data_IF_879928178805
#
_entry.id   IF_879928178805
#
_cell.length_a   1.000
_cell.length_b   1.000
_cell.length_c   1.000
_cell.angle_alpha   90.00
_cell.angle_beta   90.00
_cell.angle_gamma   90.00
#
_symmetry.space_group_name_H-M   'P 1'
#
loop_
_entity.id
_entity.type
_entity.pdbx_description
1 polymer ?
#
# COMPACT_ATOMS: atom_id res chain seq x y z
N UNK A 1 -0.59 -12.66 -1.90
CA UNK A 1 1.19 -12.95 -1.87
C UNK A 1 1.13 -13.08 -0.41
N UNK A 2 2.17 -13.66 0.18
CA UNK A 2 2.64 -13.50 1.73
C UNK A 2 4.59 -13.16 1.63
N UNK A 3 4.84 -12.65 2.65
CA UNK A 3 6.36 -12.71 2.91
C UNK A 3 6.53 -13.17 4.66
N UNK A 4 7.44 -14.23 4.87
CA UNK A 4 7.76 -14.45 6.10
C UNK A 4 8.51 -13.67 6.86
N UNK A 5 9.20 -13.16 6.11
CA UNK A 5 10.95 -12.65 6.81
C UNK A 5 11.12 -11.29 5.71
N UNK A 6 11.65 -10.20 6.71
CA UNK A 6 11.90 -8.48 5.80
C UNK A 6 12.68 -9.08 4.50
N UNK A 7 12.50 -7.89 3.59
CA UNK A 7 13.91 -8.22 2.55
C UNK A 7 14.92 -7.57 3.05
N UNK A 8 16.02 -8.36 2.80
CA UNK A 8 17.45 -8.32 3.23
C UNK A 8 18.02 -7.73 1.99
N UNK A 9 17.58 -7.45 1.20
CA UNK A 9 18.73 -6.49 0.03
C UNK A 9 18.38 -4.99 0.69
N UNK A 10 19.28 -4.26 0.01
CA UNK A 10 19.64 -2.93 0.28
C UNK A 10 18.48 -1.88 -0.07
N UNK A 11 18.14 -1.15 0.67
CA UNK A 11 16.66 0.05 0.67
C UNK A 11 16.74 0.45 -1.02
N UNK A 12 15.86 0.88 -1.37
CA UNK A 12 15.70 1.61 -2.83
C UNK A 12 16.14 3.26 -2.54
N UNK A 13 16.96 3.60 -3.50
CA UNK A 13 17.67 4.67 -3.46
C UNK A 13 16.11 5.66 -3.94
N UNK A 14 16.30 7.12 -3.17
CA UNK A 14 14.94 7.66 -3.62
C UNK A 14 15.33 8.12 -4.99
N UNK A 15 14.41 8.05 -5.75
CA UNK A 15 14.68 8.59 -7.46
C UNK A 15 14.32 9.73 -7.93
N UNK A 16 13.97 10.76 -7.00
CA UNK A 16 14.00 12.07 -7.09
C UNK A 16 14.45 12.53 -5.99
N UNK A 17 14.97 14.06 -5.95
CA UNK A 17 15.33 14.96 -4.87
C UNK A 17 14.04 15.36 -4.60
N UNK A 18 13.46 15.35 -3.37
CA UNK A 18 12.32 16.03 -2.87
C UNK A 18 11.47 15.01 -2.77
N UNK A 19 11.09 13.46 -3.05
CA UNK A 19 10.38 12.74 -3.05
C UNK A 19 11.16 12.02 -1.34
N UNK A 20 9.68 11.88 -0.78
CA UNK A 20 9.70 11.52 0.97
C UNK A 20 8.54 10.71 0.79
N UNK A 21 8.84 9.18 1.31
CA UNK A 21 7.96 8.76 2.12
C UNK A 21 7.57 8.92 3.49
N UNK A 22 6.47 8.78 4.77
CA UNK A 22 6.72 9.03 5.50
C UNK A 22 4.73 8.58 6.16
N UNK A 23 4.96 8.14 7.49
CA UNK A 23 3.45 7.62 7.87
C UNK A 23 3.32 8.80 8.20
N UNK A 24 1.71 9.00 7.91
CA UNK A 24 1.10 10.18 8.28
C UNK A 24 -0.14 9.71 8.83
N UNK A 25 -0.72 10.78 9.49
CA UNK A 25 -2.25 10.53 9.73
C UNK A 25 -3.16 11.68 9.27
N UNK A 26 -3.74 11.17 8.22
CA UNK A 26 -4.91 11.58 7.03
C UNK A 26 -6.03 11.72 7.79
N UNK A 27 -6.74 12.72 7.57
CA UNK A 27 -8.34 12.33 8.27
C UNK A 27 -8.77 11.70 7.09
N UNK A 28 -10.39 11.42 7.07
CA UNK A 28 -10.76 11.37 6.30
C UNK A 28 -11.38 11.75 4.77
N UNK A 29 -11.26 12.80 5.07
CA UNK A 29 -11.38 13.30 3.63
C UNK A 29 -10.06 13.75 2.77
N UNK A 30 -8.97 14.01 3.23
CA UNK A 30 -7.81 13.62 2.69
C UNK A 30 -7.65 12.11 1.94
N UNK A 31 -7.88 11.46 3.09
CA UNK A 31 -7.71 9.68 2.92
C UNK A 31 -8.61 9.41 2.01
N UNK A 32 -9.60 9.91 1.57
CA UNK A 32 -10.70 9.60 0.60
C UNK A 32 -10.51 10.16 -0.65
N UNK A 33 -9.90 11.48 -0.50
CA UNK A 33 -9.08 12.09 -1.65
C UNK A 33 -8.24 11.57 -2.75
N UNK A 34 -6.93 11.16 -1.65
CA UNK A 34 -5.80 10.48 -2.39
C UNK A 34 -6.53 9.12 -2.49
N UNK A 35 -7.05 8.39 -1.53
CA UNK A 35 -7.43 6.89 -2.36
C UNK A 35 -8.20 6.82 -3.49
N UNK A 36 -9.11 8.07 -3.68
CA UNK A 36 -10.01 8.20 -5.10
C UNK A 36 -8.80 8.44 -6.46
N UNK A 37 -8.13 9.05 -6.06
CA UNK A 37 -6.93 9.52 -6.80
C UNK A 37 -5.79 8.56 -7.35
N UNK A 38 -5.49 7.52 -6.35
CA UNK A 38 -4.57 6.53 -6.63
C UNK A 38 -5.62 5.75 -7.40
N UNK A 39 -6.67 4.76 -6.93
CA UNK A 39 -7.33 4.16 -6.93
C UNK A 39 -8.58 3.95 -8.35
N UNK A 40 -8.89 5.28 -8.67
CA UNK A 40 -9.80 5.21 -10.11
C UNK A 40 -9.11 4.65 -11.41
N UNK A 41 -8.10 4.30 -11.69
CA UNK A 41 -7.85 3.39 -12.70
C UNK A 41 -8.07 1.85 -12.35
N UNK A 42 -8.14 1.69 -11.35
CA UNK A 42 -8.24 -0.10 -10.71
C UNK A 42 -9.15 -0.39 -9.90
N UNK A 43 -10.09 0.28 -10.09
CA UNK A 43 -11.43 0.40 -9.70
C UNK A 43 -11.49 0.10 -8.38
N UNK A 44 -10.78 0.73 -7.55
CA UNK A 44 -10.92 0.72 -5.49
C UNK A 44 -12.12 1.20 -5.05
N UNK A 45 -13.02 0.44 -4.46
CA UNK A 45 -14.22 0.79 -4.01
C UNK A 45 -14.45 0.46 -2.40
N UNK A 46 -13.35 -0.32 -1.82
CA UNK A 46 -14.04 -0.98 -0.56
C UNK A 46 -13.90 0.50 0.23
N UNK A 47 -13.46 1.26 0.63
CA UNK A 47 -12.83 2.41 1.49
C UNK A 47 -13.99 3.31 1.02
N UNK A 48 -14.66 3.71 -0.35
CA UNK A 48 -15.51 4.44 -0.54
C UNK A 48 -16.84 3.82 -0.06
N UNK A 49 -17.47 2.93 -0.29
CA UNK A 49 -18.74 1.84 0.37
C UNK A 49 -18.67 2.02 1.63
N UNK A 50 -17.74 1.73 2.72
CA UNK A 50 -17.00 2.20 3.68
C UNK A 50 -18.46 3.20 4.51
N UNK A 51 -18.81 3.27 5.60
CA UNK A 51 -19.70 4.32 6.11
C UNK A 51 -18.08 5.50 7.14
N UNK A 52 -19.15 6.78 6.82
CA UNK A 52 -17.44 7.29 7.24
C UNK A 52 -16.86 7.33 8.68
N UNK A 53 -18.09 6.88 9.56
CA UNK A 53 -17.58 6.73 11.02
C UNK A 53 -16.49 5.88 11.11
N UNK A 54 -17.07 4.59 10.44
CA UNK A 54 -16.43 3.27 10.72
C UNK A 54 -14.77 3.34 10.03
N UNK A 55 -14.98 4.78 8.72
CA UNK A 55 -13.57 4.41 8.62
C UNK A 55 -12.92 5.77 9.08
N UNK A 56 -13.47 6.62 9.84
CA UNK A 56 -12.68 7.56 10.47
C UNK A 56 -12.01 6.60 11.57
N UNK A 57 -12.95 5.48 12.40
CA UNK A 57 -12.63 4.29 13.28
C UNK A 57 -11.45 3.33 12.69
N UNK A 58 -11.13 3.44 11.44
CA UNK A 58 -9.91 2.37 10.91
C UNK A 58 -8.92 3.30 11.34
N UNK A 59 -8.84 4.27 10.73
CA UNK A 59 -7.78 5.22 10.09
C UNK A 59 -7.40 5.76 11.83
N UNK A 60 -8.17 6.19 12.78
CA UNK A 60 -7.57 6.19 14.26
C UNK A 60 -6.87 4.86 14.96
N UNK A 61 -7.08 3.35 14.20
CA UNK A 61 -6.33 2.73 14.80
C UNK A 61 -4.57 2.59 14.61
N UNK A 62 -3.81 2.23 15.98
CA UNK A 62 -2.68 2.13 15.82
C UNK A 62 -1.96 0.77 15.13
N UNK A 63 -2.64 0.31 15.31
CA UNK A 63 -2.51 -1.08 14.03
C UNK A 63 -2.84 -0.82 12.27
N UNK A 64 -3.29 0.67 11.85
CA UNK A 64 -3.21 0.98 10.71
C UNK A 64 -2.08 1.67 10.79
N UNK A 65 -1.67 1.49 9.55
CA UNK A 65 -0.27 2.19 9.14
C UNK A 65 -0.53 3.22 7.67
N UNK A 66 -1.20 4.22 7.30
CA UNK A 66 -1.12 4.94 6.29
C UNK A 66 0.41 5.37 6.15
N UNK A 67 1.16 5.44 4.89
CA UNK A 67 2.22 5.52 4.30
C UNK A 67 2.39 6.62 3.17
N UNK A 68 2.54 7.60 3.31
CA UNK A 68 2.44 8.49 1.73
C UNK A 68 3.58 9.14 1.00
N UNK A 69 3.42 8.59 -0.16
CA UNK A 69 4.57 9.12 -0.73
C UNK A 69 4.26 10.73 -1.44
N UNK A 70 5.34 11.39 -1.14
CA UNK A 70 5.20 13.09 -1.37
C UNK A 70 6.10 13.49 -2.43
N UNK A 71 5.95 13.80 -3.60
CA UNK A 71 7.11 14.64 -3.99
C UNK A 71 6.94 15.96 -4.44
N UNK A 72 8.01 16.87 -4.12
CA UNK A 72 7.67 18.44 -3.91
C UNK A 72 6.47 18.12 -2.78
N UNK A 73 6.42 17.79 -1.85
CA UNK A 73 5.41 18.26 -1.20
C UNK A 73 3.76 18.14 -1.57
N UNK A 74 3.83 17.37 -2.40
CA UNK A 74 2.40 16.86 -3.27
C UNK A 74 2.02 14.86 -3.11
N UNK A 75 1.04 14.76 -2.83
CA UNK A 75 1.00 13.22 -2.67
C UNK A 75 0.87 12.81 -3.98
N UNK A 76 1.52 11.96 -4.04
CA UNK A 76 1.77 10.91 -5.20
C UNK A 76 1.44 9.63 -5.33
N UNK A 77 1.37 9.13 -3.97
CA UNK A 77 0.39 7.52 -3.66
C UNK A 77 0.28 7.14 -2.67
N UNK A 78 0.17 6.14 -1.82
CA UNK A 78 -0.03 5.39 -0.78
C UNK A 78 0.30 4.04 -0.52
N UNK A 79 0.61 3.50 0.69
CA UNK A 79 0.47 2.25 1.03
C UNK A 79 -0.80 2.42 2.51
N UNK A 80 -1.48 1.19 2.75
CA UNK A 80 -2.33 0.99 3.42
C UNK A 80 -1.45 -0.08 4.48
N UNK A 81 -1.67 -0.51 5.81
CA UNK A 81 -1.65 -1.15 6.17
C UNK A 81 -2.44 -1.66 7.55
N UNK A 82 -2.72 -2.65 7.66
CA UNK A 82 -3.97 -3.04 8.47
C UNK A 82 -3.52 -4.04 9.45
N UNK A 83 -3.81 -4.27 10.91
CA UNK A 83 -3.04 -4.98 11.89
C UNK A 83 -1.63 -5.16 12.12
N UNK A 84 -0.87 -3.97 11.94
CA UNK A 84 0.67 -3.51 12.63
C UNK A 84 1.07 -3.86 14.18
N UNK A 85 1.63 -4.28 14.45
CA UNK A 85 2.22 -4.69 15.64
C UNK A 85 1.29 -6.30 16.31
N UNK A 86 0.74 -7.09 15.45
CA UNK A 86 0.07 -8.20 15.29
C UNK A 86 0.48 -9.28 14.46
N UNK A 87 0.60 -10.23 14.85
CA UNK A 87 1.58 -11.77 14.11
C UNK A 87 1.43 -11.15 12.70
N UNK A 88 0.16 -10.85 12.01
CA UNK A 88 0.03 -11.31 10.79
C UNK A 88 -0.55 -9.57 10.27
N UNK A 89 -0.38 -8.95 9.83
CA UNK A 89 -0.18 -7.35 8.72
C UNK A 89 -0.55 -7.97 7.27
N UNK A 90 -1.90 -7.00 6.82
CA UNK A 90 -2.32 -7.44 5.17
C UNK A 90 -1.38 -5.68 4.95
N UNK A 91 -0.98 -5.52 3.31
CA UNK A 91 -1.07 -4.17 2.98
C UNK A 91 -2.42 -4.43 1.90
N UNK A 92 -3.23 -3.78 2.87
CA UNK A 92 -4.48 -3.76 1.82
C UNK A 92 -4.66 -2.88 0.48
N UNK A 93 -4.32 -1.78 0.45
CA UNK A 93 -3.84 -0.68 -0.46
C UNK A 93 -2.38 -0.52 -1.08
N UNK A 94 -1.90 -0.22 -2.02
CA UNK A 94 -0.96 0.00 -2.78
C UNK A 94 -0.95 0.85 -4.19
N UNK A 95 -0.51 1.92 -4.52
CA UNK A 95 -0.85 2.34 -5.70
C UNK A 95 0.00 3.95 -5.62
N UNK A 96 0.25 4.38 -6.95
CA UNK A 96 0.87 5.71 -7.39
C UNK A 96 -0.89 6.43 -8.09
N UNK A 97 -0.33 7.97 -7.70
CA UNK A 97 -1.52 8.43 -8.61
C UNK A 97 -0.65 8.63 -10.28
N UNK A 98 -1.82 7.92 -11.22
CA UNK A 98 -1.52 8.23 -12.72
C UNK A 98 -0.51 9.01 -13.31
N UNK A 99 -0.30 10.02 -12.98
CA UNK A 99 0.92 10.72 -13.12
C UNK A 99 2.13 11.07 -12.86
N UNK A 100 1.90 10.00 -11.53
CA UNK A 100 3.30 9.95 -10.99
C UNK A 100 4.22 7.98 -11.63
N UNK A 101 3.18 7.35 -12.30
CA UNK A 101 3.67 5.96 -13.08
C UNK A 101 4.53 6.48 -14.17
N UNK A 102 5.47 5.50 -14.32
CA UNK A 102 6.46 5.48 -14.75
C UNK A 102 7.81 6.06 -14.35
N UNK A 103 8.14 6.39 -13.29
CA UNK A 103 9.30 7.05 -12.58
C UNK A 103 9.94 6.56 -11.67
N UNK A 104 9.43 5.41 -11.03
CA UNK A 104 10.22 4.29 -10.49
C UNK A 104 10.27 4.40 -8.80
N UNK A 105 8.78 5.20 -8.99
CA UNK A 105 8.12 5.79 -7.49
C UNK A 105 7.39 4.64 -6.81
N UNK A 106 7.35 2.92 -7.21
CA UNK A 106 6.33 2.19 -6.73
C UNK A 106 7.54 1.19 -5.97
N UNK A 107 8.37 0.67 -6.70
CA UNK A 107 9.63 -0.09 -5.59
C UNK A 107 9.97 0.84 -4.17
N UNK A 108 10.18 2.31 -4.77
CA UNK A 108 10.54 2.99 -3.47
C UNK A 108 9.67 3.36 -2.32
N UNK A 109 8.16 3.77 -2.91
CA UNK A 109 7.00 3.71 -1.69
C UNK A 109 6.31 2.79 -1.23
N UNK A 110 7.25 1.51 -1.70
CA UNK A 110 7.11 0.15 -1.12
C UNK A 110 7.79 -0.42 -0.02
N UNK A 111 9.05 -0.11 -0.42
CA UNK A 111 10.56 -0.91 0.19
C UNK A 111 10.01 0.17 1.57
N UNK A 112 10.11 1.47 1.46
CA UNK A 112 10.72 1.90 3.09
C UNK A 112 9.16 1.94 4.22
N UNK A 113 7.85 2.13 3.63
CA UNK A 113 6.61 1.11 4.66
C UNK A 113 6.69 -0.31 4.90
N UNK A 114 7.27 -0.86 4.30
CA UNK A 114 7.44 -2.11 4.32
C UNK A 114 8.75 -2.66 5.54
N UNK A 115 9.78 -2.08 5.54
CA UNK A 115 10.34 -1.87 6.29
C UNK A 115 10.02 -1.37 7.67
N UNK A 116 9.46 -0.39 7.93
CA UNK A 116 9.18 0.41 8.98
C UNK A 116 7.81 -0.95 9.54
N UNK A 117 7.10 -1.67 8.88
CA UNK A 117 6.17 -2.53 9.16
C UNK A 117 7.10 -3.66 10.07
N UNK A 118 7.81 -3.98 9.62
CA UNK A 118 9.23 -4.93 9.44
C UNK A 118 9.41 -5.13 11.32
N UNK A 119 9.55 -3.77 11.66
CA UNK A 119 9.89 -3.63 12.97
C UNK A 119 9.23 -4.07 14.11
N UNK A 120 8.25 -3.65 13.67
CA UNK A 120 7.05 -4.55 14.39
C UNK A 120 7.12 -6.06 15.18
N UNK A 121 7.71 -6.48 14.13
CA UNK A 121 8.21 -7.96 14.38
C UNK A 121 7.01 -9.03 13.70
N UNK A 122 5.88 -8.73 12.62
CA UNK A 122 4.82 -9.96 12.80
C UNK A 122 5.88 -10.96 11.91
N UNK A 123 5.03 -12.01 11.86
CA UNK A 123 5.34 -13.29 11.41
C UNK A 123 4.98 -13.35 9.82
N UNK A 124 4.14 -12.51 9.39
CA UNK A 124 3.47 -12.23 7.74
C UNK A 124 2.97 -11.10 7.31
N UNK A 125 3.25 -10.44 6.56
CA UNK A 125 3.15 -9.47 5.54
C UNK A 125 2.58 -10.13 4.71
N UNK A 126 1.07 -9.90 4.40
CA UNK A 126 0.21 -10.61 2.95
C UNK A 126 -0.26 -9.64 2.57
N UNK A 127 -0.56 -9.70 1.39
CA UNK A 127 -1.61 -8.97 0.25
C UNK A 127 -2.40 -9.98 -0.16
N UNK A 128 -3.84 -9.36 -1.21
CA UNK A 128 -4.82 -9.28 -2.59
C UNK A 128 -4.02 -8.82 -3.57
N UNK A 129 -3.38 -10.00 -4.63
CA UNK A 129 -3.39 -9.05 -5.79
C UNK A 129 -4.41 -9.79 -6.95
N UNK A 130 -4.88 -9.13 -7.88
CA UNK A 130 -6.16 -9.71 -8.57
C UNK A 130 -5.44 -9.60 -10.08
N UNK A 131 -6.98 -9.93 -11.23
CA UNK A 131 -6.28 -8.91 -12.71
C UNK A 131 -6.49 -8.10 -12.73
N UNK A 132 -7.33 -7.33 -11.98
CA UNK A 132 -7.53 -5.64 -11.81
C UNK A 132 -6.73 -4.47 -11.28
N UNK A 133 -5.88 -5.47 -11.00
CA UNK A 133 -4.60 -4.57 -10.35
C UNK A 133 -4.02 -4.47 -11.50
N UNK A 134 -2.69 -2.96 -11.32
CA UNK A 134 -2.08 -2.87 -12.45
C UNK A 134 -0.92 -4.00 -13.05
N UNK A 135 -0.93 -3.88 -14.27
CA UNK A 135 0.16 -5.36 -14.41
C UNK A 135 1.53 -5.18 -14.00
N UNK A 136 2.09 -3.91 -13.64
CA UNK A 136 3.09 -3.90 -13.13
C UNK A 136 3.28 -4.44 -11.77
N UNK A 137 2.10 -4.52 -10.75
CA UNK A 137 1.94 -4.19 -9.21
C UNK A 137 2.50 -6.03 -8.95
N UNK A 138 2.01 -7.28 -9.68
CA UNK A 138 2.83 -8.32 -8.95
C UNK A 138 4.54 -8.26 -9.44
N UNK A 139 4.90 -7.49 -10.52
CA UNK A 139 6.39 -7.54 -10.34
C UNK A 139 7.26 -6.48 -9.64
N UNK A 140 5.93 -5.59 -9.39
CA UNK A 140 7.05 -4.73 -8.06
C UNK A 140 7.06 -5.57 -6.38
N UNK A 141 5.74 -6.17 -5.99
CA UNK A 141 5.08 -7.30 -5.09
C UNK A 141 6.29 -8.26 -4.99
N UNK A 142 6.82 -9.36 -5.72
CA UNK A 142 7.99 -9.81 -6.03
C UNK A 142 9.28 -9.37 -5.89
N UNK A 143 9.83 -8.03 -6.42
CA UNK A 143 10.61 -7.69 -6.09
C UNK A 143 10.99 -7.23 -4.91
N UNK A 144 10.07 -6.61 -3.85
CA UNK A 144 10.17 -6.56 -2.60
C UNK A 144 9.72 -7.62 -1.50
N UNK A 145 9.83 -8.84 -2.55
CA UNK A 145 10.16 -10.36 -1.60
C UNK A 145 8.84 -11.10 -1.11
N UNK A 146 7.76 -10.83 -1.85
CA UNK A 146 6.42 -11.32 -2.37
C UNK A 146 6.28 -12.95 -2.77
N UNK A 147 5.77 -13.98 -2.24
CA UNK A 147 5.55 -15.03 -3.14
C UNK A 147 4.27 -15.33 -3.06
N UNK A 148 3.84 -16.06 -4.14
CA UNK A 148 2.57 -16.54 -4.10
C UNK A 148 2.12 -17.56 -3.07
N UNK A 149 1.54 -17.17 -2.46
CA UNK A 149 1.00 -17.81 -0.89
C UNK A 149 -0.53 -18.77 -1.31
N UNK A 150 -1.42 -18.50 -1.88
CA UNK A 150 -2.44 -19.15 -2.90
C UNK A 150 -2.86 -18.35 -3.93
N UNK A 151 -3.93 -18.86 -4.81
CA UNK A 151 -4.30 -18.41 -5.85
C UNK A 151 -5.78 -19.11 -5.67
N UNK A 152 -7.20 -18.08 -6.31
CA UNK A 152 -8.21 -18.45 -6.21
C UNK A 152 -8.87 -17.76 -7.76
N UNK A 153 -9.57 -18.66 -8.18
CA UNK A 153 -10.31 -17.85 -9.35
C UNK A 153 -11.54 -17.12 -8.51
N UNK A 154 -11.64 -15.89 -9.02
CA UNK A 154 -13.27 -15.52 -8.46
C UNK A 154 -14.11 -15.29 -9.92
N UNK A 155 -15.34 -15.62 -9.87
CA UNK A 155 -16.32 -15.21 -11.14
C UNK A 155 -17.47 -14.06 -10.37
N UNK A 156 -17.24 -13.09 -10.59
CA UNK A 156 -18.07 -11.90 -10.97
C UNK A 156 -18.91 -12.17 -11.68
N UNK A 157 -20.28 -12.01 -11.02
CA UNK A 157 -21.74 -12.11 -12.22
C UNK A 157 -21.88 -10.66 -13.00
N UNK A 158 -21.93 -10.64 -14.42
CA UNK A 158 -22.37 -10.23 -15.14
C UNK A 158 -22.95 -8.64 -14.80
#
# INVERSE_FOLDING_TARGET
>A
MDMREPNSAPAFDCPLSGATVARETLDVADYISLYHAVGEPVQWDQRLRMPAEDLERLLALPSTHIHVLRVEGVAAGLCEFNGVGQPEVELVHFGLIPVFHRRRFGPFLLDQPLRAVWLHAPQRVWLHTDTFDHPGAQAVYRRAGFKAYAQRMETFPD
#
